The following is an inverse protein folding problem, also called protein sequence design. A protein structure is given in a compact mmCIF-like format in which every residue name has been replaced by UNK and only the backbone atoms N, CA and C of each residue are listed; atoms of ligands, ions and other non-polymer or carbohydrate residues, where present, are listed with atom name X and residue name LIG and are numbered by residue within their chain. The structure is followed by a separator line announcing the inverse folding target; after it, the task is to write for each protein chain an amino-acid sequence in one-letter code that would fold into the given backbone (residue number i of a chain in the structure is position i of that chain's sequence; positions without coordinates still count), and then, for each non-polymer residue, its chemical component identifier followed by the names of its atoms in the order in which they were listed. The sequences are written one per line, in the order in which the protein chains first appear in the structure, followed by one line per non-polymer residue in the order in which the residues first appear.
data_IF_472363041489
#
_entry.id   IF_472363041489
#
_cell.length_a   1.000
_cell.length_b   1.000
_cell.length_c   1.000
_cell.angle_alpha   90.00
_cell.angle_beta   90.00
_cell.angle_gamma   90.00
#
_symmetry.space_group_name_H-M   'P 1'
#
loop_
_entity.id
_entity.type
_entity.pdbx_description
1 polymer ?
#
# COMPACT_ATOMS: atom_id res chain seq x y z
N UNK A 1 -3.82 -36.49 16.44
CA UNK A 1 -4.49 -36.16 15.55
C UNK A 1 -5.01 -34.47 15.49
N UNK A 2 -4.37 -33.75 14.35
CA UNK A 2 -4.17 -32.41 14.24
C UNK A 2 -6.02 -31.67 14.11
N UNK A 3 -6.56 -30.92 15.11
CA UNK A 3 -7.87 -30.75 14.36
C UNK A 3 -7.57 -29.37 13.65
N UNK A 4 -7.88 -29.54 12.55
CA UNK A 4 -7.83 -28.61 11.29
C UNK A 4 -9.35 -27.87 11.57
N UNK A 5 -9.34 -26.71 11.85
CA UNK A 5 -10.67 -25.94 12.24
C UNK A 5 -11.16 -26.03 10.95
N UNK A 6 -12.51 -26.04 11.60
CA UNK A 6 -13.70 -26.36 10.44
C UNK A 6 -13.72 -25.04 9.38
N UNK A 7 -13.67 -24.84 8.38
CA UNK A 7 -13.26 -23.88 7.22
C UNK A 7 -14.53 -23.17 7.56
N UNK A 8 -14.22 -21.44 7.52
CA UNK A 8 -15.07 -20.25 8.11
C UNK A 8 -15.70 -20.29 6.29
N UNK A 9 -17.23 -20.24 6.21
CA UNK A 9 -17.73 -19.90 5.03
C UNK A 9 -17.15 -18.44 4.98
N UNK A 10 -17.54 -17.42 3.82
CA UNK A 10 -17.30 -16.42 3.34
C UNK A 10 -18.41 -15.53 4.31
N UNK A 11 -19.63 -15.97 4.95
CA UNK A 11 -20.38 -15.37 5.54
C UNK A 11 -20.05 -15.74 7.09
N UNK A 12 -19.37 -16.69 7.23
CA UNK A 12 -18.95 -17.04 8.56
C UNK A 12 -17.42 -15.59 9.07
N UNK A 13 -16.85 -15.42 8.24
CA UNK A 13 -15.63 -14.99 8.44
C UNK A 13 -16.16 -12.91 8.09
N UNK A 14 -17.35 -12.56 7.07
CA UNK A 14 -17.60 -11.57 7.59
C UNK A 14 -18.13 -11.36 9.09
N UNK A 15 -19.00 -12.49 9.75
CA UNK A 15 -19.18 -12.44 11.47
C UNK A 15 -17.90 -12.63 11.54
N UNK A 16 -17.04 -13.24 11.53
CA UNK A 16 -15.74 -13.54 12.73
C UNK A 16 -15.00 -11.94 12.66
N UNK A 17 -15.15 -11.21 11.43
CA UNK A 17 -14.12 -10.05 11.65
C UNK A 17 -15.24 -8.76 11.84
N UNK A 18 -16.14 -8.20 12.42
CA UNK A 18 -16.64 -7.32 12.39
C UNK A 18 -16.50 -6.02 12.48
N UNK A 19 -16.60 -4.92 11.24
CA UNK A 19 -15.81 -3.60 11.20
C UNK A 19 -14.49 -3.70 10.68
N UNK A 20 -13.91 -4.55 9.83
CA UNK A 20 -12.69 -4.99 9.61
C UNK A 20 -12.47 -4.37 7.82
N UNK A 21 -12.10 -3.72 7.29
CA UNK A 21 -12.20 -3.56 5.92
C UNK A 21 -12.18 -4.94 4.95
N UNK A 22 -12.99 -4.86 4.07
CA UNK A 22 -12.29 -6.08 3.11
C UNK A 22 -11.19 -5.96 2.09
N UNK A 23 -10.75 -4.84 2.07
CA UNK A 23 -9.89 -4.15 1.39
C UNK A 23 -8.31 -5.19 1.81
N UNK A 24 -7.97 -5.15 2.98
CA UNK A 24 -6.67 -5.60 3.94
C UNK A 24 -6.64 -7.28 3.39
N UNK A 25 -7.69 -8.01 3.45
CA UNK A 25 -7.91 -9.72 2.79
C UNK A 25 -7.74 -9.94 1.58
N UNK A 26 -8.53 -9.16 0.63
CA UNK A 26 -8.27 -9.14 -0.44
C UNK A 26 -6.91 -8.97 -1.15
N UNK A 27 -6.07 -8.26 -0.65
CA UNK A 27 -5.02 -7.79 -0.98
C UNK A 27 -3.95 -8.93 -0.30
N UNK A 28 -4.37 -9.39 0.64
CA UNK A 28 -3.53 -10.74 1.57
C UNK A 28 -3.31 -11.98 0.56
N UNK A 29 -4.90 -12.08 0.40
CA UNK A 29 -5.34 -13.18 -0.45
C UNK A 29 -4.90 -13.05 -1.89
N UNK A 30 -4.50 -11.98 -2.80
CA UNK A 30 -3.87 -11.89 -3.91
C UNK A 30 -2.75 -12.30 -3.85
N UNK A 31 -1.56 -11.47 -2.78
CA UNK A 31 -0.58 -11.77 -2.78
C UNK A 31 0.08 -13.14 -2.14
N UNK A 32 -0.97 -14.02 -1.94
CA UNK A 32 -0.95 -15.90 -1.67
C UNK A 32 -0.92 -16.32 -2.93
N UNK A 33 -1.82 -16.19 -3.36
CA UNK A 33 -2.11 -16.71 -5.06
C UNK A 33 -0.91 -16.49 -5.98
N UNK A 34 -0.19 -15.07 -5.88
CA UNK A 34 0.48 -14.97 -6.36
C UNK A 34 1.49 -15.36 -6.12
N UNK A 35 1.91 -15.75 -4.65
CA UNK A 35 3.31 -16.32 -4.72
C UNK A 35 3.03 -17.89 -4.67
N UNK A 36 1.99 -18.46 -5.10
CA UNK A 36 1.81 -19.93 -5.42
C UNK A 36 1.81 -19.87 -6.92
N UNK A 37 2.30 -19.19 -7.78
CA UNK A 37 2.67 -19.38 -9.05
C UNK A 37 4.05 -20.10 -9.01
N UNK A 38 3.85 -20.80 -9.95
CA UNK A 38 5.33 -21.66 -11.05
C UNK A 38 6.10 -20.50 -10.83
N UNK A 39 6.06 -19.36 -11.79
CA UNK A 39 6.56 -18.20 -11.63
C UNK A 39 6.63 -17.35 -10.91
N UNK A 40 6.66 -17.63 -9.35
CA UNK A 40 6.41 -16.21 -8.72
C UNK A 40 6.93 -14.65 -8.88
N UNK A 41 6.20 -13.33 -9.08
CA UNK A 41 6.89 -12.04 -9.17
C UNK A 41 7.28 -11.88 -7.69
N UNK A 42 6.48 -12.76 -6.77
CA UNK A 42 6.86 -11.98 -5.16
C UNK A 42 6.87 -13.34 -4.51
N UNK A 43 7.60 -13.53 -3.42
CA UNK A 43 7.61 -14.06 -2.71
C UNK A 43 7.21 -14.29 -1.04
N UNK A 44 5.77 -14.20 -0.54
CA UNK A 44 5.04 -13.70 0.36
C UNK A 44 4.80 -15.09 1.23
N UNK A 45 5.80 -16.07 1.86
CA UNK A 45 5.18 -17.27 2.71
C UNK A 45 4.65 -16.80 3.55
N UNK A 46 4.41 -15.77 4.58
CA UNK A 46 3.68 -14.67 5.67
C UNK A 46 2.10 -15.03 5.29
N UNK A 47 2.21 -13.69 4.15
CA UNK A 47 0.51 -14.29 3.66
C UNK A 47 0.16 -15.23 3.58
N UNK A 48 0.84 -16.41 2.70
CA UNK A 48 0.27 -17.90 2.93
C UNK A 48 0.18 -18.60 4.26
N UNK A 49 1.13 -18.32 5.04
CA UNK A 49 0.50 -18.51 6.53
C UNK A 49 -0.79 -18.07 6.72
N UNK A 50 -0.91 -16.91 6.92
CA UNK A 50 -1.89 -15.97 7.39
C UNK A 50 -3.20 -16.25 6.34
N UNK A 51 -3.66 -16.98 5.57
CA UNK A 51 -4.53 -17.07 4.88
C UNK A 51 -4.62 -18.35 4.80
N UNK A 52 -4.09 -19.34 5.44
CA UNK A 52 -3.93 -20.54 6.11
C UNK A 52 -5.17 -20.49 7.81
N UNK A 53 -4.36 -19.28 8.84
CA UNK A 53 -4.89 -18.83 9.82
C UNK A 53 -6.54 -18.74 9.85
N UNK A 54 -6.23 -18.12 8.98
CA UNK A 54 -7.90 -17.18 8.37
C UNK A 54 -8.91 -18.20 7.82
N UNK A 55 -8.30 -19.29 7.69
CA UNK A 55 -8.95 -20.39 6.78
C UNK A 55 -9.45 -20.46 5.31
N UNK A 56 -8.51 -19.29 4.73
CA UNK A 56 -9.35 -18.69 3.10
C UNK A 56 -8.28 -19.51 2.13
N UNK A 57 -7.64 -20.50 2.32
CA UNK A 57 -6.85 -21.11 1.51
C UNK A 57 -7.56 -21.94 -0.08
N UNK A 58 -8.95 -21.42 0.15
CA UNK A 58 -9.64 -22.16 -0.83
C UNK A 58 -10.16 -21.34 -1.78
N UNK A 59 -10.17 -19.88 -1.65
CA UNK A 59 -10.43 -18.79 -1.95
C UNK A 59 -9.72 -18.65 -3.33
N UNK A 60 -9.81 -19.63 -4.39
CA UNK A 60 -9.64 -19.66 -5.89
C UNK A 60 -10.10 -18.19 -6.65
N UNK A 61 -9.22 -17.72 -7.35
CA UNK A 61 -9.37 -16.33 -8.57
C UNK A 61 -10.11 -16.92 -9.83
N UNK A 62 -11.10 -16.78 -9.83
CA UNK A 62 -11.64 -16.89 -11.37
C UNK A 62 -10.42 -15.40 -12.10
N UNK A 63 -10.78 -15.46 -13.61
CA UNK A 63 -9.98 -14.86 -14.38
C UNK A 63 -9.96 -13.39 -14.34
N UNK A 64 -10.98 -12.66 -13.26
CA UNK A 64 -10.69 -11.41 -13.32
C UNK A 64 -10.17 -10.90 -12.21
N UNK A 65 -10.18 -11.51 -11.12
CA UNK A 65 -9.44 -12.00 -9.68
C UNK A 65 -7.79 -12.16 -10.19
N UNK A 66 -7.24 -12.63 -11.62
CA UNK A 66 -5.50 -12.25 -12.03
C UNK A 66 -5.60 -11.06 -12.14
N UNK A 67 -6.47 -10.12 -12.54
CA UNK A 67 -6.15 -8.95 -12.84
C UNK A 67 -5.42 -8.28 -11.01
N UNK A 68 -6.53 -8.73 -10.42
CA UNK A 68 -6.35 -7.95 -8.80
C UNK A 68 -4.72 -8.90 -8.25
N UNK A 69 -4.60 -9.71 -8.88
CA UNK A 69 -3.51 -10.70 -8.35
C UNK A 69 -2.19 -10.32 -8.79
N UNK A 70 -2.61 -9.83 -10.28
CA UNK A 70 -1.16 -9.48 -10.67
C UNK A 70 -0.89 -7.92 -10.42
N UNK A 71 -2.01 -7.22 -10.60
CA UNK A 71 -1.77 -5.54 -9.71
C UNK A 71 -0.80 -5.73 -8.43
N UNK A 72 -1.41 -6.80 -7.49
CA UNK A 72 -1.10 -6.98 -6.05
C UNK A 72 0.16 -7.12 -5.73
N UNK A 73 0.96 -8.16 -6.87
CA UNK A 73 2.33 -9.04 -6.91
C UNK A 73 2.96 -7.71 -7.54
N UNK A 74 2.65 -7.09 -8.66
CA UNK A 74 3.69 -6.29 -9.08
C UNK A 74 4.18 -5.13 -8.36
N UNK A 75 2.99 -4.95 -7.83
CA UNK A 75 2.79 -3.25 -6.78
C UNK A 75 3.79 -3.51 -5.46
N UNK A 76 3.72 -4.61 -4.67
CA UNK A 76 4.23 -5.25 -3.78
C UNK A 76 5.83 -5.28 -4.50
N UNK A 77 6.02 -6.32 -5.50
CA UNK A 77 7.47 -6.23 -5.87
C UNK A 77 8.48 -5.41 -6.39
N UNK A 78 7.49 -3.63 -6.77
CA UNK A 78 7.61 -2.69 -6.80
C UNK A 78 8.17 -1.74 -5.53
N UNK A 79 7.60 -1.71 -4.58
CA UNK A 79 7.34 -0.95 -3.13
C UNK A 79 8.56 -1.69 -2.48
N UNK A 80 8.64 -3.10 -2.75
CA UNK A 80 9.68 -4.02 -1.84
C UNK A 80 11.13 -3.52 -2.55
N UNK A 81 11.84 -3.54 -4.00
CA UNK A 81 12.50 -2.94 -4.54
C UNK A 81 12.87 -1.89 -3.78
N UNK A 82 11.75 -0.89 -4.13
CA UNK A 82 12.16 0.64 -3.47
C UNK A 82 12.59 0.65 -2.22
N UNK A 83 11.78 -0.09 -1.57
CA UNK A 83 12.29 0.27 0.28
C UNK A 83 13.31 -0.18 0.30
N UNK A 84 13.91 -1.62 -0.09
CA UNK A 84 15.47 -1.74 -0.15
C UNK A 84 16.53 -1.20 -0.62
N UNK A 85 16.20 -0.31 -2.67
CA UNK A 85 17.27 0.39 -2.23
C UNK A 85 17.40 1.64 -2.02
N UNK A 86 16.05 2.14 -0.90
CA UNK A 86 16.09 3.37 -0.24
C UNK A 86 16.85 2.85 1.44
N UNK A 87 16.58 1.64 1.99
CA UNK A 87 17.71 1.20 2.62
C UNK A 87 18.90 1.29 2.67
N UNK A 88 19.62 0.07 1.65
CA UNK A 88 21.08 0.51 0.85
C UNK A 88 21.43 1.48 0.76
N UNK A 89 21.20 3.01 0.36
CA UNK A 89 21.53 4.35 0.33
C UNK A 89 21.46 5.39 1.52
N UNK A 90 20.94 4.55 2.19
CA UNK A 90 20.48 5.65 4.20
C UNK A 90 20.81 5.23 5.22
N UNK A 91 20.94 3.36 4.87
CA UNK A 91 21.69 2.67 6.61
C UNK A 91 20.23 2.28 7.07
N UNK A 92 20.25 2.78 7.98
CA UNK A 92 19.17 2.29 9.07
C UNK A 92 18.04 3.55 8.92
N UNK A 93 16.91 2.85 8.59
CA UNK A 93 15.65 3.71 8.67
C UNK A 93 14.44 3.51 9.41
N UNK A 94 13.99 4.46 9.62
CA UNK A 94 12.14 4.12 9.94
C UNK A 94 10.96 4.15 8.61
N UNK A 95 10.45 3.06 8.64
CA UNK A 95 9.41 2.86 7.23
C UNK A 95 8.12 2.84 8.15
N UNK A 96 7.53 3.62 7.82
CA UNK A 96 5.84 4.19 8.00
C UNK A 96 5.06 3.27 7.43
N UNK A 97 4.21 2.43 7.16
CA UNK A 97 3.36 2.20 6.52
C UNK A 97 1.85 2.58 6.72
N UNK A 98 1.42 3.01 5.82
CA UNK A 98 0.18 4.15 6.25
C UNK A 98 -1.22 3.33 5.73
N UNK A 99 -2.17 2.91 6.33
CA UNK A 99 -3.15 2.25 5.70
C UNK A 99 -2.69 0.56 5.62
N UNK A 100 -2.02 0.43 6.71
CA UNK A 100 -0.87 -0.96 6.62
C UNK A 100 -1.61 -2.26 6.46
N UNK A 101 -3.10 -2.34 6.56
CA UNK A 101 -3.93 -3.31 6.58
C UNK A 101 -3.33 -4.72 7.04
N UNK A 102 -3.17 -5.61 6.21
CA UNK A 102 -2.28 -7.18 6.18
C UNK A 102 -0.86 -7.17 5.87
N UNK A 103 -0.46 -5.83 5.58
CA UNK A 103 0.70 -6.30 4.71
C UNK A 103 1.79 -6.57 5.23
N UNK A 104 2.55 -7.75 4.82
CA UNK A 104 3.66 -8.52 5.57
C UNK A 104 5.17 -7.92 5.11
N UNK A 105 5.24 -6.72 4.64
CA UNK A 105 6.80 -6.35 4.37
C UNK A 105 7.47 -6.31 5.44
N UNK A 106 7.12 -5.93 6.75
CA UNK A 106 8.31 -6.12 7.83
C UNK A 106 8.89 -7.65 7.60
N UNK A 107 8.18 -8.25 7.60
CA UNK A 107 8.45 -9.99 7.06
C UNK A 107 9.44 -10.37 6.03
N UNK A 108 8.76 -9.82 4.75
CA UNK A 108 9.62 -9.83 3.22
C UNK A 108 11.17 -9.34 3.41
N UNK A 109 10.89 -8.24 4.00
CA UNK A 109 12.05 -7.28 4.34
C UNK A 109 12.91 -7.47 5.68
N UNK A 110 12.73 -8.31 6.23
CA UNK A 110 13.03 -9.03 7.90
C UNK A 110 14.87 -8.36 8.10
N UNK A 111 15.37 -8.68 6.54
CA UNK A 111 16.89 -8.79 6.35
C UNK A 111 17.62 -6.99 6.29
N UNK A 112 16.66 -5.84 5.92
CA UNK A 112 16.86 -4.96 5.73
C UNK A 112 17.11 -4.08 7.68
N UNK A 113 17.97 -3.18 7.87
CA UNK A 113 18.10 -2.60 8.92
C UNK A 113 17.32 -1.48 9.15
N UNK A 114 16.38 -1.79 9.40
CA UNK A 114 14.89 -0.47 9.88
C UNK A 114 13.88 -1.16 10.79
N UNK A 115 13.42 -0.25 11.31
CA UNK A 115 12.18 -0.09 11.74
C UNK A 115 11.05 0.29 11.26
N UNK A 116 9.77 -0.27 11.89
CA UNK A 116 8.42 -0.77 11.33
C UNK A 116 7.71 0.65 12.45
N UNK A 117 6.64 1.03 11.82
CA UNK A 117 5.69 1.49 11.99
C UNK A 117 4.42 1.32 11.03
N UNK A 118 2.85 0.85 11.48
CA UNK A 118 2.16 0.01 10.55
C UNK A 118 0.94 0.84 11.24
N UNK A 119 0.52 1.75 10.88
CA UNK A 119 -0.32 2.88 11.11
C UNK A 119 -2.09 1.66 10.31
N UNK A 120 -3.18 1.90 11.44
CA UNK A 120 -4.54 1.30 10.42
C UNK A 120 -5.37 1.93 11.73
N UNK A 121 -6.68 1.36 11.42
CA UNK A 121 -8.00 1.95 11.85
C UNK A 121 -7.55 0.81 13.18
N UNK A 122 -8.40 1.04 13.99
CA UNK A 122 -7.90 0.24 15.79
C UNK A 122 -8.49 -1.30 15.63
N UNK A 123 -9.45 -1.79 14.56
CA UNK A 123 -9.91 -2.54 14.33
C UNK A 123 -8.98 -3.75 13.45
N UNK A 124 -8.65 -2.98 12.28
CA UNK A 124 -7.29 -3.81 11.55
C UNK A 124 -5.73 -3.56 12.43
N UNK A 125 -5.58 -2.65 13.03
CA UNK A 125 -4.27 -2.51 13.70
C UNK A 125 -4.33 -4.32 15.09
N UNK A 126 -5.54 -4.08 15.61
CA UNK A 126 -5.52 -5.10 16.28
C UNK A 126 -5.59 -6.77 15.65
N UNK A 127 -6.29 -6.83 14.76
CA UNK A 127 -6.02 -7.98 13.58
C UNK A 127 -4.59 -8.37 13.43
N UNK A 128 -4.14 -7.12 12.97
CA UNK A 128 -2.48 -7.30 12.53
C UNK A 128 -1.81 -7.53 13.76
N UNK A 129 -2.02 -7.00 14.55
CA UNK A 129 -1.56 -7.65 15.86
C UNK A 129 -1.64 -9.09 16.46
N UNK A 130 -2.61 -9.64 16.31
CA UNK A 130 -2.98 -10.71 16.80
C UNK A 130 -2.58 -11.89 15.63
N UNK A 131 -2.55 -11.70 14.43
CA UNK A 131 -1.63 -12.35 13.14
C UNK A 131 -0.34 -12.23 13.02
N UNK A 132 0.00 -11.34 13.00
CA UNK A 132 1.73 -10.97 12.86
C UNK A 132 2.65 -11.12 13.72
N UNK A 133 3.66 -12.40 13.66
CA UNK A 133 4.60 -12.10 15.54
C UNK A 133 4.98 -11.09 15.97
N UNK A 134 5.34 -11.25 16.96
CA UNK A 134 5.81 -9.54 17.36
C UNK A 134 6.90 -9.28 17.42
N UNK A 135 7.98 -8.14 17.12
CA UNK A 135 9.33 -7.80 16.40
C UNK A 135 9.55 -6.84 17.29
N UNK A 136 10.91 -7.09 17.64
CA UNK A 136 11.12 -5.75 18.43
C UNK A 136 11.22 -4.28 17.71
N UNK A 137 11.44 -4.18 16.33
CA UNK A 137 12.01 -2.86 15.59
C UNK A 137 10.38 -2.44 14.86
N UNK A 138 9.04 -3.01 15.36
CA UNK A 138 7.67 -2.72 14.74
C UNK A 138 6.89 -2.51 15.94
N UNK A 139 6.26 -1.40 15.67
CA UNK A 139 5.20 -0.70 16.04
C UNK A 139 3.84 -0.83 15.47
N UNK A 140 2.50 -0.97 16.37
CA UNK A 140 1.47 -0.77 15.51
C UNK A 140 0.53 0.21 16.19
N UNK A 141 0.47 1.25 15.35
CA UNK A 141 -0.85 1.96 16.21
C UNK A 141 -1.88 1.71 15.38
N UNK A 142 -2.92 2.00 15.97
CA UNK A 142 -4.35 1.77 16.01
C UNK A 142 -5.06 2.95 16.18
N UNK A 143 -4.87 3.75 14.83
CA UNK A 143 -5.74 5.26 14.27
C UNK A 143 -5.75 5.31 12.98
N UNK A 144 -6.80 5.90 12.62
CA UNK A 144 -6.92 6.44 11.25
C UNK A 144 -5.90 7.02 10.96
N UNK A 145 -5.68 6.82 9.46
CA UNK A 145 -4.60 7.48 8.39
C UNK A 145 -4.94 8.99 8.49
N UNK A 146 -6.21 9.61 8.76
CA UNK A 146 -6.51 10.94 9.26
C UNK A 146 -6.40 11.62 10.12
N UNK A 147 -6.08 10.98 11.26
CA UNK A 147 -5.55 10.88 12.52
C UNK A 147 -4.18 12.03 12.82
N UNK A 148 -4.12 13.17 13.78
CA UNK A 148 -3.34 13.51 13.99
C UNK A 148 -2.32 13.12 15.05
N UNK A 149 -2.75 12.21 15.83
CA UNK A 149 -2.11 11.97 17.50
C UNK A 149 -0.45 10.84 16.56
N UNK A 150 -0.42 10.27 15.33
CA UNK A 150 0.58 9.25 14.88
C UNK A 150 1.54 10.42 14.13
N UNK A 151 0.69 11.43 13.78
CA UNK A 151 1.73 11.89 12.77
C UNK A 151 2.45 12.89 13.87
N UNK A 152 2.41 13.26 15.19
CA UNK A 152 2.83 13.97 16.05
C UNK A 152 4.18 13.40 16.88
N UNK A 153 4.06 11.88 16.54
CA UNK A 153 4.62 10.83 17.37
C UNK A 153 5.85 10.31 16.01
N UNK A 154 5.68 10.87 14.67
CA UNK A 154 6.21 10.22 13.67
C UNK A 154 7.19 11.29 13.79
N UNK A 155 6.80 12.56 13.59
CA UNK A 155 7.44 13.96 13.52
C UNK A 155 8.93 14.01 14.25
N UNK A 156 8.57 13.49 15.62
CA UNK A 156 10.01 13.53 16.39
C UNK A 156 10.94 12.44 15.98
N UNK A 157 10.91 11.37 15.06
CA UNK A 157 11.85 10.45 14.66
C UNK A 157 13.17 10.95 14.14
N UNK A 158 14.11 11.14 14.76
CA UNK A 158 15.49 11.52 13.82
C UNK A 158 15.51 10.33 12.62
N UNK A 159 16.35 10.26 12.22
CA UNK A 159 17.09 10.04 10.79
C UNK A 159 16.00 9.57 9.63
N UNK A 160 16.50 9.10 8.41
CA UNK A 160 15.72 8.59 7.14
C UNK A 160 14.30 8.48 7.49
N UNK A 161 13.28 8.77 7.49
CA UNK A 161 11.87 8.60 7.10
C UNK A 161 11.60 8.27 6.07
N UNK A 162 11.03 7.11 5.58
CA UNK A 162 10.12 6.45 4.23
C UNK A 162 8.51 6.14 4.83
N UNK A 163 7.15 6.98 4.04
CA UNK A 163 6.32 6.72 4.03
C UNK A 163 5.77 5.78 3.02
N UNK A 164 5.23 4.97 3.19
CA UNK A 164 4.64 4.21 2.27
C UNK A 164 3.02 3.94 2.33
N UNK A 165 1.86 4.40 1.50
CA UNK A 165 0.57 4.72 1.37
C UNK A 165 0.13 3.34 -0.02
N UNK A 166 0.12 2.50 0.84
CA UNK A 166 -0.07 1.43 -0.27
C UNK A 166 -1.78 0.97 -0.37
N UNK A 167 -2.44 0.77 -1.83
CA UNK A 167 -4.19 0.76 -1.62
C UNK A 167 -4.76 1.47 -0.21
N UNK A 168 -4.17 2.69 -0.27
CA UNK A 168 -4.63 3.40 0.60
C UNK A 168 -5.75 4.89 0.15
N UNK A 169 -5.14 5.81 -1.07
CA UNK A 169 -5.58 6.77 -1.01
C UNK A 169 -6.56 6.40 -2.12
N UNK A 170 -7.22 6.04 -2.55
CA UNK A 170 -8.20 5.27 -3.88
C UNK A 170 -9.53 5.29 -2.90
N UNK A 171 -9.34 5.27 -1.71
CA UNK A 171 -10.40 4.93 -0.77
C UNK A 171 -10.65 5.95 0.39
N UNK A 172 -10.19 7.19 0.03
CA UNK A 172 -10.17 8.25 0.65
C UNK A 172 -10.49 9.62 -0.29
N UNK A 173 -11.42 10.26 0.52
CA UNK A 173 -11.90 11.85 -0.72
C UNK A 173 -10.80 12.61 -0.85
N UNK A 174 -10.94 13.28 -2.22
CA UNK A 174 -9.84 14.03 -2.47
C UNK A 174 -9.14 15.21 -1.47
N UNK A 175 -9.83 15.83 -1.06
CA UNK A 175 -9.17 16.41 0.09
C UNK A 175 -8.91 15.93 0.94
N UNK A 176 -8.91 14.69 1.72
CA UNK A 176 -8.75 13.88 2.85
C UNK A 176 -6.86 13.42 2.43
N UNK A 177 -7.32 12.75 0.96
CA UNK A 177 -5.47 12.94 0.80
C UNK A 177 -4.77 13.68 0.57
N UNK A 178 -5.21 15.24 0.19
CA UNK A 178 -4.55 16.42 0.15
C UNK A 178 -3.79 16.63 1.59
N UNK A 179 -4.96 16.51 2.47
CA UNK A 179 -4.53 16.59 3.68
C UNK A 179 -3.81 15.96 4.54
N UNK A 180 -3.51 14.56 3.94
CA UNK A 180 -2.95 13.87 4.75
C UNK A 180 -1.21 14.01 4.01
N UNK A 181 -1.39 14.07 2.47
CA UNK A 181 0.21 14.32 1.45
C UNK A 181 0.68 15.60 2.82
N UNK A 182 -0.16 16.87 2.60
CA UNK A 182 0.55 17.83 3.15
C UNK A 182 0.99 18.13 4.49
N UNK A 183 -0.17 17.25 5.24
CA UNK A 183 0.14 17.30 6.56
C UNK A 183 2.03 16.74 6.72
N UNK A 184 1.87 15.32 6.13
CA UNK A 184 3.13 14.97 6.13
C UNK A 184 4.39 15.48 5.54
N UNK A 185 3.75 17.05 4.37
CA UNK A 185 5.17 17.14 4.42
C UNK A 185 5.52 18.51 5.39
N UNK A 186 4.43 19.02 5.78
CA UNK A 186 4.42 19.93 6.77
C UNK A 186 5.10 19.36 8.14
N UNK A 187 4.81 18.68 8.61
CA UNK A 187 5.69 17.83 9.88
C UNK A 187 6.59 17.57 9.92
N UNK A 188 7.02 16.52 8.21
CA UNK A 188 8.32 15.35 8.54
C UNK A 188 9.05 15.89 7.68
N UNK A 189 9.80 16.79 6.98
CA UNK A 189 10.53 17.15 5.90
C UNK A 189 12.02 16.53 5.89
N UNK A 190 12.46 16.63 5.05
CA UNK A 190 13.26 15.31 4.76
C UNK A 190 12.83 13.85 4.54
N UNK A 191 11.62 13.78 4.87
CA UNK A 191 11.19 12.44 4.49
C UNK A 191 10.59 11.97 3.09
N UNK A 192 10.73 10.76 2.69
CA UNK A 192 10.69 10.26 1.12
C UNK A 192 9.03 9.21 1.38
N UNK A 193 8.25 9.09 0.24
CA UNK A 193 6.68 9.00 0.72
C UNK A 193 6.59 8.31 -0.56
N UNK A 194 6.07 6.87 -0.84
CA UNK A 194 5.91 6.73 -1.74
C UNK A 194 4.36 6.49 -1.76
N UNK A 195 3.66 6.82 -2.94
CA UNK A 195 2.40 6.82 -3.14
C UNK A 195 1.67 5.98 -4.21
N UNK A 196 0.87 5.45 -3.87
CA UNK A 196 -0.03 4.75 -4.56
C UNK A 196 -0.82 5.05 -5.06
N UNK A 197 -1.54 5.81 -6.20
CA UNK A 197 -2.41 6.27 -6.62
C UNK A 197 -3.39 5.90 -7.68
N UNK A 198 -4.83 5.89 -8.38
CA UNK A 198 -5.40 5.05 -9.12
C UNK A 198 -5.36 6.24 -10.36
N UNK A 199 -6.33 5.93 -11.35
CA UNK A 199 -6.11 6.61 -12.38
C UNK A 199 -7.61 7.33 -12.42
N UNK A 200 -8.05 8.69 -12.96
CA UNK A 200 -9.25 8.83 -12.90
C UNK A 200 -10.47 8.18 -13.54
N UNK A 201 -10.36 7.83 -14.58
CA UNK A 201 -11.14 6.53 -14.96
C UNK A 201 -12.21 5.79 -14.12
N UNK A 202 -13.80 5.98 -14.02
CA UNK A 202 -14.65 5.33 -13.17
C UNK A 202 -14.16 3.72 -12.93
N UNK A 203 -14.02 3.47 -11.68
CA UNK A 203 -13.88 1.63 -11.73
C UNK A 203 -15.02 1.31 -11.98
N UNK A 204 -15.23 -0.09 -12.87
CA UNK A 204 -16.46 -0.64 -13.01
C UNK A 204 -16.90 -1.11 -11.29
N UNK A 205 -18.06 -0.82 -10.97
CA UNK A 205 -18.50 -1.08 -9.43
C UNK A 205 -18.40 -2.76 -9.54
N UNK A 206 -18.49 -3.18 -8.30
CA UNK A 206 -18.24 -4.59 -8.29
C UNK A 206 -16.50 -4.76 -8.74
N UNK A 207 -15.59 -4.43 -8.95
CA UNK A 207 -14.38 -4.88 -9.09
C UNK A 207 -14.20 -6.35 -8.10
N UNK A 208 -14.47 -6.26 -6.61
CA UNK A 208 -14.83 -7.31 -6.00
C UNK A 208 -15.43 -8.11 -5.89
N UNK A 209 -16.60 -7.87 -6.28
CA UNK A 209 -17.62 -8.65 -6.48
C UNK A 209 -17.54 -10.02 -6.67
N UNK A 210 -16.76 -10.58 -7.50
CA UNK A 210 -16.55 -12.02 -7.64
C UNK A 210 -15.69 -12.76 -6.68
N UNK A 211 -15.67 -11.96 -5.67
CA UNK A 211 -15.13 -12.63 -3.99
C UNK A 211 -16.52 -12.62 -3.12
N UNK A 212 -17.14 -13.26 -3.86
CA UNK A 212 -18.44 -13.93 -3.02
C UNK A 212 -19.16 -13.14 -1.61
N UNK A 213 -17.76 -12.84 -0.82
CA UNK A 213 -18.49 -12.50 0.59
C UNK A 213 -17.93 -10.39 0.23
N UNK A 214 -16.91 -10.00 -0.60
CA UNK A 214 -16.94 -8.54 -0.53
C UNK A 214 -18.24 -7.57 -0.58
N UNK A 215 -18.77 -6.91 0.26
CA UNK A 215 -19.51 -5.86 0.32
C UNK A 215 -18.82 -4.87 -1.05
N UNK A 216 -20.65 -4.57 -1.74
CA UNK A 216 -20.06 -3.40 -2.93
C UNK A 216 -19.60 -2.21 -2.38
N UNK A 217 -19.91 -1.76 -1.21
CA UNK A 217 -20.08 -0.30 -0.71
C UNK A 217 -18.49 0.23 -0.14
N UNK A 218 -17.74 -1.09 0.30
CA UNK A 218 -16.78 -0.80 1.05
C UNK A 218 -15.30 -0.41 0.41
N UNK A 219 -15.53 -1.09 -1.10
CA UNK A 219 -14.26 -1.23 -2.08
C UNK A 219 -14.38 -0.21 -3.00
N UNK A 220 -15.21 1.20 -3.12
CA UNK A 220 -15.57 2.26 -4.00
C UNK A 220 -13.96 3.34 -3.50
N UNK A 221 -13.45 3.25 -5.01
CA UNK A 221 -12.67 3.94 -5.22
C UNK A 221 -13.13 5.75 -5.72
N UNK A 222 -12.71 6.25 -4.21
CA UNK A 222 -13.10 7.75 -4.14
C UNK A 222 -12.45 9.32 -5.04
N UNK A 223 -11.47 8.35 -5.05
CA UNK A 223 -10.30 9.63 -5.42
C UNK A 223 -9.20 8.99 -6.56
N UNK A 224 -8.36 9.46 -7.58
CA UNK A 224 -7.52 9.41 -8.36
C UNK A 224 -7.25 10.37 -9.26
N UNK A 225 -5.74 10.58 -9.21
CA UNK A 225 -4.92 11.74 -10.51
C UNK A 225 -4.84 11.25 -11.61
N UNK A 226 -4.59 12.03 -12.81
CA UNK A 226 -4.81 11.89 -13.83
C UNK A 226 -2.85 11.60 -14.10
N UNK A 227 -2.22 12.76 -13.52
CA UNK A 227 -0.62 12.62 -13.39
C UNK A 227 0.17 12.73 -12.13
N UNK A 228 0.93 11.64 -11.54
CA UNK A 228 1.64 11.80 -9.74
C UNK A 228 2.10 13.36 -9.70
N UNK A 229 2.03 13.85 -11.17
CA UNK A 229 2.74 15.63 -10.65
C UNK A 229 2.44 16.04 -10.27
N UNK A 230 0.48 16.19 -10.11
CA UNK A 230 0.18 16.87 -9.72
C UNK A 230 -0.41 17.70 -8.60
N UNK A 231 0.28 16.07 -7.78
CA UNK A 231 0.48 16.12 -6.32
C UNK A 231 1.41 16.74 -5.60
N UNK A 232 2.55 17.30 -7.00
CA UNK A 232 3.54 18.61 -6.28
C UNK A 232 3.22 19.80 -6.24
N UNK A 233 2.36 20.28 -6.69
CA UNK A 233 1.27 21.54 -6.74
C UNK A 233 0.43 21.43 -5.14
N UNK A 234 0.69 20.69 -4.17
CA UNK A 234 -0.36 20.79 -3.66
C UNK A 234 0.47 20.94 -1.90
N UNK A 235 1.89 21.06 -2.34
CA UNK A 235 2.89 21.61 -1.32
C UNK A 235 4.34 21.93 -1.82
N UNK A 236 4.66 23.26 -1.41
CA UNK A 236 6.24 23.49 -2.39
C UNK A 236 7.53 22.52 -1.78
N UNK A 237 7.41 21.93 -0.73
CA UNK A 237 8.05 21.06 -0.45
C UNK A 237 7.96 19.85 -1.51
N UNK A 238 7.28 19.32 -1.61
CA UNK A 238 6.86 18.12 -2.32
C UNK A 238 7.61 18.16 -3.88
N UNK A 239 8.32 17.10 -3.76
CA UNK A 239 8.95 17.11 -5.08
C UNK A 239 8.72 15.41 -5.61
N UNK A 240 8.41 15.28 -6.79
CA UNK A 240 8.38 13.74 -7.45
C UNK A 240 9.27 13.71 -7.93
N UNK A 241 10.23 12.34 -7.60
CA UNK A 241 11.54 11.73 -7.78
C UNK A 241 11.42 10.58 -9.25
N UNK A 242 10.53 9.52 -8.86
CA UNK A 242 9.75 8.75 -9.40
C UNK A 242 8.95 8.41 -9.62
N UNK A 243 8.18 7.64 -10.75
CA UNK A 243 6.84 7.09 -10.81
C UNK A 243 7.01 5.63 -11.54
N UNK A 244 6.33 5.10 -11.16
CA UNK A 244 5.85 3.57 -11.98
C UNK A 244 4.53 3.61 -11.74
N UNK A 245 3.96 3.02 -13.32
CA UNK A 245 2.51 2.76 -14.05
C UNK A 245 3.34 1.25 -13.68
N UNK A 246 2.06 0.28 -12.64
CA UNK A 246 1.74 -1.46 -12.30
C UNK A 246 2.13 -2.14 -13.58
N UNK A 247 1.38 -1.43 -14.80
CA UNK A 247 0.73 -2.00 -16.16
C UNK A 247 2.30 -2.06 -17.02
N UNK A 248 3.18 -1.52 -16.50
CA UNK A 248 4.49 -1.86 -17.45
C UNK A 248 5.61 -2.97 -17.08
N UNK A 249 5.14 -3.32 -16.15
CA UNK A 249 5.97 -4.25 -15.63
C UNK A 249 4.97 -5.60 -15.17
N UNK A 250 5.94 -6.87 -15.42
CA UNK A 250 5.42 -8.36 -15.82
C UNK A 250 4.21 -8.52 -17.07
N UNK A 251 4.62 -7.99 -17.81
CA UNK A 251 3.39 -8.06 -18.96
C UNK A 251 2.83 -9.74 -19.00
N UNK A 252 3.38 -10.34 -18.91
CA UNK A 252 2.95 -11.88 -18.96
C UNK A 252 1.93 -12.40 -17.80
N UNK A 253 2.08 -11.55 -16.12
CA UNK A 253 1.02 -11.88 -15.49
C UNK A 253 0.02 -11.23 -15.50
N UNK A 254 -0.29 -10.22 -16.20
CA UNK A 254 -1.36 -9.62 -16.46
C UNK A 254 -2.59 -10.68 -17.48
N UNK A 255 -3.90 -10.82 -17.38
CA UNK A 255 -5.09 -11.38 -18.34
C UNK A 255 -4.49 -10.67 -19.71
N UNK A 256 -5.34 -11.09 -20.51
CA UNK A 256 -5.01 -11.50 -22.06
C UNK A 256 -5.12 -9.64 -22.42
N UNK A 257 -6.78 -9.69 -21.76
CA UNK A 257 -7.12 -8.73 -22.60
C UNK A 257 -6.65 -6.69 -21.77
N UNK A 258 -5.95 -7.28 -20.72
CA UNK A 258 -5.31 -6.01 -20.13
C UNK A 258 -3.66 -6.04 -20.92
N UNK A 259 -2.83 -7.03 -21.16
CA UNK A 259 -2.01 -6.61 -21.67
C UNK A 259 -2.09 -6.17 -23.23
N UNK A 260 -3.61 -5.74 -23.43
CA UNK A 260 -3.41 -5.40 -25.01
C UNK A 260 -3.66 -3.87 -24.73
N UNK A 261 -4.74 -3.64 -23.83
CA UNK A 261 -5.28 -2.26 -23.20
C UNK A 261 -4.24 -1.81 -22.59
N UNK A 262 -3.44 -2.38 -21.77
CA UNK A 262 -2.26 -1.62 -21.39
C UNK A 262 -1.62 -0.50 -22.33
N UNK A 263 -1.40 -0.39 -23.35
CA UNK A 263 -1.12 0.42 -24.55
C UNK A 263 -1.88 1.32 -24.83
N UNK A 264 -3.11 1.73 -24.08
CA UNK A 264 -3.73 2.92 -24.05
C UNK A 264 -3.75 3.44 -22.83
N UNK A 265 -2.95 4.91 -22.60
CA UNK A 265 -2.15 5.74 -21.93
C UNK A 265 -3.53 5.67 -20.93
N UNK A 266 -4.42 6.10 -21.21
CA UNK A 266 -5.93 6.41 -20.08
C UNK A 266 -5.92 5.10 -18.97
N UNK A 267 -5.88 3.32 -19.60
CA UNK A 267 -5.81 2.23 -19.18
C UNK A 267 -4.41 2.46 -18.47
N UNK A 268 -3.12 2.57 -19.06
CA UNK A 268 -2.04 2.25 -18.17
C UNK A 268 -1.76 3.25 -17.20
N UNK A 269 -2.10 4.54 -17.06
CA UNK A 269 -2.44 5.04 -16.21
C UNK A 269 -3.45 4.88 -14.91
N UNK A 270 -4.15 3.90 -14.79
CA UNK A 270 -5.00 3.90 -13.92
C UNK A 270 -4.54 3.02 -12.54
N UNK A 271 -3.52 2.10 -12.92
CA UNK A 271 -2.37 2.77 -11.48
C UNK A 271 -1.25 2.76 -11.37
N UNK A 272 -0.65 3.23 -10.18
CA UNK A 272 0.59 3.70 -10.44
C UNK A 272 0.98 4.28 -9.13
N UNK A 273 2.66 4.01 -8.77
CA UNK A 273 3.27 4.53 -7.51
C UNK A 273 4.03 5.67 -7.79
N UNK A 274 4.08 6.84 -6.81
CA UNK A 274 4.95 8.25 -7.03
C UNK A 274 6.13 7.51 -5.95
N UNK A 275 6.72 8.34 -6.01
CA UNK A 275 8.14 8.17 -5.24
C UNK A 275 8.35 10.27 -4.78
N UNK A 276 7.88 10.37 -4.14
CA UNK A 276 8.23 11.70 -3.60
C UNK A 276 8.99 12.12 -2.63
N UNK A 277 9.52 13.25 -2.68
CA UNK A 277 10.76 13.64 -1.28
C UNK A 277 10.07 14.82 -1.15
N UNK A 278 10.21 14.81 0.86
CA UNK A 278 9.75 16.65 0.79
C UNK A 278 11.01 17.46 1.59
N UNK A 279 11.16 18.21 0.56
CA UNK A 279 12.55 19.45 0.62
C UNK A 279 12.28 19.66 2.22
N UNK A 280 13.36 19.34 2.83
CA UNK A 280 13.53 20.70 4.09
C UNK A 280 13.56 22.17 3.92
N UNK A 281 13.92 22.64 2.46
CA UNK A 281 13.81 23.85 2.37
C UNK A 281 12.67 24.05 1.57
N UNK A 282 11.14 24.80 1.79
CA UNK A 282 10.76 25.07 0.44
C UNK A 282 11.49 25.47 -1.28
N UNK A 283 11.57 24.83 -2.52
CA UNK A 283 11.58 24.96 -3.11
C UNK A 283 11.03 26.82 -3.66
N UNK A 284 11.69 27.63 -3.50
CA UNK A 284 12.07 29.21 -4.28
C UNK A 284 12.42 30.16 -3.01
N UNK A 285 13.39 29.83 -2.09
CA UNK A 285 14.34 30.86 -1.99
C UNK A 285 16.01 30.90 -1.90
N UNK A 286 16.10 30.76 -3.63
CA UNK A 286 17.37 31.37 -3.68
C UNK A 286 17.32 32.68 -3.72
N UNK A 287 17.79 33.33 -2.49
CA UNK A 287 18.22 34.66 -1.79
C UNK A 287 19.24 34.96 -3.11
N UNK A 288 18.97 35.77 -4.08
CA UNK A 288 19.75 36.39 -5.00
C UNK A 288 20.54 36.88 -4.01
N UNK A 289 21.90 37.03 -3.68
CA UNK A 289 23.10 37.50 -3.07
C UNK A 289 23.37 38.62 -4.29
N UNK A 290 22.83 39.22 -4.78
CA UNK A 290 23.79 39.99 -5.81
C UNK A 290 24.24 40.96 -4.83
N UNK A 291 25.81 40.91 -5.28
CA UNK A 291 26.68 41.21 -4.77
C UNK A 291 26.43 43.23 -4.89
N UNK A 292 26.65 44.15 -3.60
CA UNK A 292 27.00 45.35 -3.87
C UNK A 292 28.49 45.78 -3.35
#
# INVERSE_FOLDING_TARGET
MSHVPARLSPQEMAAALPGVPQAPIVSLLARHLASSRPDPIISDPAATALIGELGLAHVGGDWSFRAVEAAAAVRTGILDAAVRSFAESKGHLTVITIGAGLCTRCVRLADIDADWIDIDVPQVAALRAALLPPAPNRVIIGESALGRGWRDRVAVIGGPRLFVLEGLTMHLGGDAVRDLVTGLADCCPGSHLFIEAAGPLPQPPGRYRQIGWARQDEARFCWGVRRLSELTGWHPRLELRQSWHLMDYHPAAWPAPIRVLRHIPSVRAQSKIGHFHVATDPAGTATSIRDA
#
